data_IF_415241783899
#
_entry.id   IF_415241783899
#
_cell.length_a   1.000
_cell.length_b   1.000
_cell.length_c   1.000
_cell.angle_alpha   90.00
_cell.angle_beta   90.00
_cell.angle_gamma   90.00
#
_symmetry.space_group_name_H-M   'P 1'
#
loop_
_entity.id
_entity.type
_entity.pdbx_description
1 polymer ?
#
# COMPACT_ATOMS: atom_id res chain seq x y z
N UNK A 1 1.14 -22.86 2.55
CA UNK A 1 2.39 -21.20 3.34
C UNK A 1 1.58 -20.51 2.16
N UNK A 2 1.15 -19.26 2.95
CA UNK A 2 1.24 -17.97 2.18
C UNK A 2 2.19 -17.41 1.63
N UNK A 3 2.16 -16.86 0.15
CA UNK A 3 3.89 -16.16 0.06
C UNK A 3 4.19 -15.29 0.79
N UNK A 4 5.05 -15.13 1.43
CA UNK A 4 5.90 -13.59 2.44
C UNK A 4 5.15 -12.79 1.84
N UNK A 5 5.16 -12.26 0.86
CA UNK A 5 4.77 -11.26 0.32
C UNK A 5 3.39 -10.78 0.36
N UNK A 6 2.56 -12.23 0.06
CA UNK A 6 1.14 -11.45 0.50
C UNK A 6 1.00 -10.63 1.86
N UNK A 7 1.55 -11.04 2.88
CA UNK A 7 1.50 -10.65 4.60
C UNK A 7 1.98 -9.40 4.53
N UNK A 8 3.19 -8.51 3.88
CA UNK A 8 3.88 -7.56 3.46
C UNK A 8 2.81 -6.21 2.66
N UNK A 9 1.96 -7.05 1.42
CA UNK A 9 0.86 -6.41 1.06
C UNK A 9 -0.40 -5.93 1.76
N UNK A 10 -0.62 -7.12 2.38
CA UNK A 10 -1.28 -6.57 3.83
C UNK A 10 -1.45 -5.89 4.67
N UNK A 11 0.21 -5.87 5.37
CA UNK A 11 0.51 -4.82 6.11
C UNK A 11 0.57 -3.29 5.51
N UNK A 12 1.01 -3.49 4.34
CA UNK A 12 0.97 -1.57 3.42
C UNK A 12 -0.42 -1.41 3.27
N UNK A 13 -1.20 -1.92 3.16
CA UNK A 13 -2.49 -1.42 3.11
C UNK A 13 -2.88 -1.18 4.02
N UNK A 14 -3.10 -1.81 5.27
CA UNK A 14 -3.75 -1.86 6.68
C UNK A 14 -3.04 -0.59 7.15
N UNK A 15 -1.94 -0.64 6.99
CA UNK A 15 -0.43 0.68 7.67
C UNK A 15 -1.48 1.83 6.80
N UNK A 16 -1.75 2.25 5.46
CA UNK A 16 -2.47 2.92 5.09
C UNK A 16 -3.57 3.70 5.14
N UNK A 17 -4.75 2.77 5.24
CA UNK A 17 -5.38 3.14 5.83
C UNK A 17 -5.61 3.39 7.02
N UNK A 18 -5.26 2.88 8.20
CA UNK A 18 -4.54 3.14 9.90
C UNK A 18 -4.67 4.95 9.12
N UNK A 19 -3.63 4.81 8.86
CA UNK A 19 -2.82 6.51 8.95
C UNK A 19 -3.98 7.95 8.11
N UNK A 20 -4.50 6.77 7.05
CA UNK A 20 -5.54 7.95 6.47
C UNK A 20 -7.33 8.25 7.63
N UNK A 21 -6.96 6.90 7.90
CA UNK A 21 -8.23 7.21 8.91
C UNK A 21 -7.96 8.13 10.19
N UNK A 22 -6.49 8.07 10.61
CA UNK A 22 -5.84 8.95 11.86
C UNK A 22 -5.95 10.74 11.23
N UNK A 23 -5.70 10.85 10.25
CA UNK A 23 -5.63 11.98 9.36
C UNK A 23 -7.18 12.59 9.59
N UNK A 24 -7.92 11.81 8.87
CA UNK A 24 -9.69 12.22 8.88
C UNK A 24 -9.86 12.83 10.50
N UNK A 25 -9.76 11.77 11.80
CA UNK A 25 -10.06 12.55 13.05
C UNK A 25 -9.26 13.77 13.84
N UNK A 26 -7.50 13.24 13.34
CA UNK A 26 -7.04 14.31 13.95
C UNK A 26 -6.77 15.82 13.25
N UNK A 27 -6.98 15.61 11.79
CA UNK A 27 -6.53 16.91 10.96
C UNK A 27 -8.13 17.15 10.31
N UNK A 28 -8.82 16.98 10.48
CA UNK A 28 -10.28 17.05 9.69
C UNK A 28 -10.21 16.61 8.06
N UNK A 29 -9.10 15.99 7.70
CA UNK A 29 -8.89 15.48 6.12
C UNK A 29 -9.90 14.84 5.56
N UNK A 30 -11.09 14.93 4.52
CA UNK A 30 -11.66 14.26 3.69
C UNK A 30 -11.26 13.13 2.81
N UNK A 31 -10.97 12.15 3.22
CA UNK A 31 -10.15 11.06 2.18
C UNK A 31 -11.13 10.53 1.63
N UNK A 32 -10.95 10.77 -0.12
CA UNK A 32 -11.61 9.39 -0.84
C UNK A 32 -10.94 8.07 -1.49
N UNK A 33 -11.76 7.49 -1.51
CA UNK A 33 -11.23 6.05 -1.33
C UNK A 33 -9.89 5.66 -3.01
N UNK A 34 -10.24 6.38 -3.69
CA UNK A 34 -9.53 7.11 -4.76
C UNK A 34 -7.67 7.98 -4.55
N UNK A 35 -7.79 8.41 -3.26
CA UNK A 35 -6.45 8.88 -2.58
C UNK A 35 -5.68 8.34 -1.58
N UNK A 36 -6.59 7.29 -0.90
CA UNK A 36 -6.06 6.34 -0.60
C UNK A 36 -5.59 5.20 -1.05
N UNK A 37 -6.16 4.92 -2.09
CA UNK A 37 -5.49 3.77 -3.45
C UNK A 37 -4.06 4.70 -3.32
N UNK A 38 -4.50 5.79 -4.21
CA UNK A 38 -3.20 6.58 -4.59
C UNK A 38 -1.89 6.64 -3.42
N UNK A 39 -2.09 6.09 -2.00
CA UNK A 39 -0.94 6.79 -1.04
C UNK A 39 -0.81 5.12 -0.98
N UNK A 40 -1.26 4.04 -0.67
CA UNK A 40 -0.93 2.83 -0.86
C UNK A 40 0.01 2.81 -1.97
N UNK A 41 -0.63 2.94 -3.00
CA UNK A 41 0.89 2.65 -4.03
C UNK A 41 1.80 3.31 -3.77
N UNK A 42 1.70 4.63 -3.58
CA UNK A 42 2.75 5.66 -3.52
C UNK A 42 4.00 4.78 -2.03
N UNK A 43 3.30 4.10 -0.97
CA UNK A 43 3.93 3.81 -0.04
C UNK A 43 4.73 2.36 -0.63
N UNK A 44 3.78 1.68 -1.40
CA UNK A 44 4.40 -0.10 -2.15
C UNK A 44 5.18 0.24 -2.78
N UNK A 45 5.31 1.28 -3.79
CA UNK A 45 6.39 1.60 -4.66
C UNK A 45 7.95 2.28 -3.72
N UNK A 46 7.54 2.84 -2.77
CA UNK A 46 9.05 3.14 -2.08
C UNK A 46 9.45 2.08 -1.20
N UNK A 47 8.64 0.87 -0.56
CA UNK A 47 8.71 -0.35 -0.03
C UNK A 47 9.59 -1.23 -1.17
N UNK A 48 8.73 -1.03 -2.41
CA UNK A 48 10.07 -1.95 -3.85
C UNK A 48 11.24 -0.91 -3.67
N UNK A 49 11.15 0.11 -4.26
CA UNK A 49 12.89 0.95 -4.42
C UNK A 49 13.92 0.68 -2.92
N UNK A 50 13.06 0.37 -1.81
CA UNK A 50 14.23 0.26 -0.84
C UNK A 50 13.96 -1.23 -0.43
N UNK A 51 13.87 -2.41 -0.89
CA UNK A 51 13.62 -3.69 -0.71
C UNK A 51 15.14 -3.87 -0.87
N UNK A 52 15.75 -5.03 0.08
CA UNK A 52 16.98 -5.64 -0.32
C UNK A 52 16.76 -6.48 -1.46
N UNK A 53 17.85 -6.23 -2.31
CA UNK A 53 18.07 -7.20 -3.70
C UNK A 53 17.65 -8.46 -3.63
N UNK A 54 17.60 -9.20 -2.35
CA UNK A 54 17.79 -10.76 -2.35
C UNK A 54 16.27 -11.16 -1.67
N UNK A 55 14.93 -10.01 -1.69
CA UNK A 55 14.21 -10.59 -1.87
C UNK A 55 13.18 -10.24 -3.18
N UNK A 56 12.11 -11.37 -3.54
CA UNK A 56 11.31 -11.82 -4.18
C UNK A 56 10.45 -10.47 -4.18
N UNK A 57 10.36 -9.47 -4.99
CA UNK A 57 9.57 -8.55 -4.89
C UNK A 57 8.60 -8.49 -6.16
N UNK A 58 8.58 -9.02 -7.27
CA UNK A 58 7.42 -9.54 -7.93
C UNK A 58 5.77 -9.43 -8.05
N UNK A 59 5.70 -10.43 -6.39
CA UNK A 59 4.28 -10.20 -6.49
C UNK A 59 3.79 -9.21 -6.00
N UNK A 60 4.68 -8.40 -5.38
CA UNK A 60 4.42 -7.38 -4.87
C UNK A 60 4.39 -5.88 -5.83
N UNK A 61 4.89 -6.15 -6.57
CA UNK A 61 4.93 -5.09 -8.24
C UNK A 61 4.03 -5.73 -8.61
N UNK A 62 3.90 -7.08 -8.95
CA UNK A 62 2.17 -6.95 -10.00
C UNK A 62 1.28 -6.85 -8.96
N UNK A 63 0.79 -6.68 -7.71
CA UNK A 63 -0.07 -6.36 -7.03
C UNK A 63 -0.31 -4.72 -7.12
N UNK A 64 0.76 -3.80 -7.10
CA UNK A 64 0.65 -2.62 -7.29
C UNK A 64 0.05 -2.19 -8.36
N UNK A 65 0.55 -2.74 -9.66
CA UNK A 65 0.35 -2.59 -10.84
C UNK A 65 -1.38 -2.76 -11.23
N UNK A 66 -1.67 -3.48 -10.03
CA UNK A 66 -3.36 -4.01 -10.29
C UNK A 66 -4.49 -3.34 -9.67
N UNK A 67 -3.94 -2.25 -8.20
CA UNK A 67 -4.57 -0.90 -7.72
C UNK A 67 -5.07 0.14 -8.26
N UNK A 68 -4.77 -0.39 -9.73
CA UNK A 68 -4.79 1.16 -10.56
C UNK A 68 -6.44 1.02 -11.02
N UNK A 69 -6.90 -0.02 -11.19
CA UNK A 69 -8.20 0.30 -11.28
C UNK A 69 -9.59 0.50 -10.36
N UNK A 70 -9.04 1.45 -9.61
CA UNK A 70 -9.97 1.66 -8.76
C UNK A 70 -10.82 3.19 -9.23
N UNK A 71 -11.54 3.06 -10.05
CA UNK A 71 -12.55 3.98 -10.69
C UNK A 71 -13.58 4.85 -9.53
#
# INVERSE_FOLDING_TARGET
>A
MAPCGAHTTTLGVLWSVWKSRNSMVFNNDAHNTAAIARTVRHHVELWLCRAPRRLDVEPLRLWCSTVTNVD
#
